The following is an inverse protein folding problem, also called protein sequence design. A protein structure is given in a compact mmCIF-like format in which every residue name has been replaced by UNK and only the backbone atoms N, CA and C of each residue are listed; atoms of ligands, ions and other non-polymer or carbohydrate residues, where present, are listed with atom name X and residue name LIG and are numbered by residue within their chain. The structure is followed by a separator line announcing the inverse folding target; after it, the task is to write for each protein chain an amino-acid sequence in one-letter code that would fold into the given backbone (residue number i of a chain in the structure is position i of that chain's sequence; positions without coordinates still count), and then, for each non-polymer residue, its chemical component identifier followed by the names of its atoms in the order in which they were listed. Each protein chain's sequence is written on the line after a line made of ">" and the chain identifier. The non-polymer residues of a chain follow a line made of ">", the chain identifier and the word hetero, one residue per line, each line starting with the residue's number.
data_IF_753487549985
#
_entry.id   IF_753487549985
#
_cell.length_a   1.000
_cell.length_b   1.000
_cell.length_c   1.000
_cell.angle_alpha   90.00
_cell.angle_beta   90.00
_cell.angle_gamma   90.00
#
_symmetry.space_group_name_H-M   'P 1'
#
loop_
_entity.id
_entity.type
_entity.pdbx_description
1 polymer ?
#
# COMPACT_ATOMS: atom_id res chain seq x y z
N UNK A 1 9.35 26.91 -1.55
CA UNK A 1 9.78 25.65 -1.50
C UNK A 1 9.23 24.73 -2.60
N UNK A 2 10.24 24.17 -3.62
CA UNK A 2 9.87 23.33 -4.47
C UNK A 2 9.99 21.76 -3.12
N UNK A 3 8.75 21.45 -3.50
CA UNK A 3 8.79 20.31 -3.07
C UNK A 3 8.65 19.55 -4.39
N UNK A 4 9.75 18.88 -5.08
CA UNK A 4 9.73 18.02 -5.67
C UNK A 4 9.96 16.41 -5.58
N UNK A 5 9.46 16.16 -4.78
CA UNK A 5 9.21 14.70 -4.61
C UNK A 5 9.11 14.23 -5.68
N UNK A 6 10.14 13.53 -6.40
CA UNK A 6 9.70 13.35 -7.58
C UNK A 6 9.10 11.66 -7.44
N UNK A 7 8.20 11.21 -7.93
CA UNK A 7 7.49 10.18 -6.98
C UNK A 7 8.53 9.04 -6.40
N UNK A 8 8.33 9.66 -5.06
CA UNK A 8 8.49 8.69 -4.22
C UNK A 8 8.29 6.93 -4.29
N UNK A 9 8.90 6.18 -3.80
CA UNK A 9 8.82 4.89 -3.59
C UNK A 9 7.42 4.67 -3.15
N UNK A 10 6.57 3.89 -3.50
CA UNK A 10 5.53 3.38 -2.82
C UNK A 10 5.63 3.00 -1.27
N UNK A 11 5.11 2.98 -0.18
CA UNK A 11 5.63 1.81 0.91
C UNK A 11 4.05 1.02 1.42
N UNK A 12 4.79 -0.19 1.30
CA UNK A 12 3.99 -1.58 1.47
C UNK A 12 3.07 -1.03 2.47
N UNK A 13 1.61 -1.52 2.58
CA UNK A 13 0.57 -1.36 3.24
C UNK A 13 1.50 -2.03 5.05
N UNK A 14 1.32 -1.12 6.20
CA UNK A 14 1.36 -2.42 7.08
C UNK A 14 0.09 -3.07 7.51
N UNK A 15 0.89 -4.71 7.94
CA UNK A 15 0.14 -5.91 7.73
C UNK A 15 -0.92 -5.99 9.03
N UNK A 16 -2.53 -5.59 9.04
CA UNK A 16 -2.69 -6.09 10.43
C UNK A 16 -2.67 -6.75 11.00
N UNK A 17 -2.44 -6.98 12.63
CA UNK A 17 -2.79 -7.70 13.19
C UNK A 17 -4.16 -8.22 13.20
N UNK A 18 -3.91 -9.46 14.00
CA UNK A 18 -5.13 -10.43 14.30
C UNK A 18 -5.87 -9.56 15.55
N UNK A 19 -5.43 -9.21 16.49
CA UNK A 19 -5.63 -7.96 17.54
C UNK A 19 -6.17 -6.91 16.62
N UNK A 20 -6.15 -6.11 15.68
CA UNK A 20 -6.50 -5.36 15.10
C UNK A 20 -8.17 -5.37 14.16
N UNK A 21 -8.08 -6.92 13.70
CA UNK A 21 -9.48 -7.14 13.80
C UNK A 21 -10.45 -7.32 14.82
N UNK A 22 -12.03 -6.23 14.51
CA UNK A 22 -12.22 -5.99 15.47
C UNK A 22 -12.99 -6.97 16.17
N UNK A 23 -12.66 -8.44 16.00
CA UNK A 23 -13.77 -9.60 16.41
C UNK A 23 -14.90 -9.79 16.87
N UNK A 24 -15.96 -8.67 16.53
CA UNK A 24 -16.72 -8.24 16.97
C UNK A 24 -18.17 -7.66 15.87
N UNK A 25 -17.35 -8.07 14.26
CA UNK A 25 -18.23 -7.37 13.57
C UNK A 25 -17.75 -6.00 12.62
N UNK A 26 -16.54 -6.11 12.52
CA UNK A 26 -16.02 -5.01 11.43
C UNK A 26 -16.52 -5.37 9.86
N UNK A 27 -16.98 -5.24 9.30
CA UNK A 27 -17.33 -5.23 8.07
C UNK A 27 -17.28 -4.03 6.90
N UNK A 28 -16.04 -4.26 6.04
CA UNK A 28 -15.07 -4.75 5.94
C UNK A 28 -14.34 -5.39 6.59
N UNK A 29 -13.61 -6.90 6.51
CA UNK A 29 -12.59 -7.37 7.33
C UNK A 29 -10.93 -6.48 7.04
N UNK A 30 -10.34 -6.01 8.16
CA UNK A 30 -9.11 -5.33 7.87
C UNK A 30 -8.27 -6.09 7.16
N UNK A 31 -8.48 -7.62 7.12
CA UNK A 31 -7.41 -8.44 5.72
C UNK A 31 -8.08 -7.76 4.71
N UNK A 32 -9.28 -8.04 4.36
CA UNK A 32 -9.55 -7.61 2.95
C UNK A 32 -9.15 -5.87 2.46
N UNK A 33 -9.24 -5.30 3.26
CA UNK A 33 -8.77 -3.95 2.78
C UNK A 33 -7.24 -3.80 2.91
N UNK A 34 -6.33 -4.24 3.70
CA UNK A 34 -5.08 -4.93 3.01
C UNK A 34 -4.84 -5.56 1.56
N UNK A 35 -5.87 -6.42 1.64
CA UNK A 35 -5.32 -7.09 0.41
C UNK A 35 -5.37 -5.73 -0.69
N UNK A 36 -6.83 -5.31 -0.53
CA UNK A 36 -6.91 -4.63 -2.07
C UNK A 36 -6.08 -3.09 -1.73
N UNK A 37 -5.35 -2.64 -0.25
CA UNK A 37 -4.28 -1.86 -0.51
C UNK A 37 -2.85 -2.50 -0.75
N UNK A 38 -2.71 -3.64 -0.41
CA UNK A 38 -1.52 -4.45 -1.08
C UNK A 38 -1.59 -4.17 -2.77
N UNK A 39 -2.71 -5.20 -3.16
CA UNK A 39 -2.62 -5.10 -5.12
C UNK A 39 -2.61 -3.41 -5.45
N UNK A 40 -3.05 -2.30 -5.08
CA UNK A 40 -3.17 -0.81 -5.38
C UNK A 40 -1.56 -0.56 -5.07
N UNK A 41 -0.87 -1.32 -4.09
CA UNK A 41 1.11 -0.88 -3.80
C UNK A 41 1.37 -2.05 -4.70
N UNK A 42 1.43 -2.83 -5.41
CA UNK A 42 2.21 -3.79 -6.43
C UNK A 42 2.09 -2.86 -7.10
N UNK A 43 0.97 -2.51 -8.06
CA UNK A 43 0.49 -1.91 -9.37
C UNK A 43 1.26 -0.65 -9.17
N UNK A 44 1.29 0.03 -8.29
CA UNK A 44 2.22 1.52 -7.93
C UNK A 44 3.26 1.10 -7.84
N UNK A 45 3.97 -0.20 -7.66
CA UNK A 45 5.11 -0.17 -7.15
C UNK A 45 5.97 -0.54 -8.46
N UNK A 46 5.42 -1.70 -8.94
CA UNK A 46 5.52 -2.01 -10.69
C UNK A 46 6.21 -0.70 -11.70
N UNK A 47 4.97 0.29 -11.08
CA UNK A 47 4.59 1.69 -12.20
C UNK A 47 5.81 2.67 -11.81
N UNK A 48 6.70 2.63 -10.56
CA UNK A 48 7.54 3.42 -9.97
C UNK A 48 8.89 2.92 -10.50
N UNK A 49 8.98 1.42 -10.07
CA UNK A 49 9.81 0.69 -10.77
C UNK A 49 10.53 0.69 -12.43
N UNK A 50 9.35 0.65 -13.02
CA UNK A 50 9.37 1.02 -14.55
C UNK A 50 9.84 2.18 -14.88
N UNK A 51 9.36 3.66 -14.10
CA UNK A 51 10.12 4.64 -14.29
C UNK A 51 11.45 4.90 -13.82
N UNK A 52 11.66 4.53 -12.73
CA UNK A 52 13.13 4.29 -11.99
C UNK A 52 14.05 3.46 -12.73
N UNK A 53 13.74 2.11 -13.26
CA UNK A 53 14.81 1.43 -14.00
C UNK A 53 15.11 1.70 -15.05
N UNK A 54 14.69 2.48 -15.93
CA UNK A 54 15.16 3.42 -16.85
C UNK A 54 16.14 4.21 -16.62
N UNK A 55 16.86 4.81 -15.55
CA UNK A 55 18.15 5.38 -15.34
C UNK A 55 19.37 4.92 -15.24
#
# INVERSE_FOLDING_TARGET
>A
MPDHDDDPRPSPPERPLPEDCCQSGCNPCVFDLYQEALERYEAALRAWEARHASG
#
